data_IF_413879809946
#
_entry.id   IF_413879809946
#
_cell.length_a   1.000
_cell.length_b   1.000
_cell.length_c   1.000
_cell.angle_alpha   90.00
_cell.angle_beta   90.00
_cell.angle_gamma   90.00
#
_symmetry.space_group_name_H-M   'P 1'
#
loop_
_entity.id
_entity.type
_entity.pdbx_description
1 polymer ?
#
# COMPACT_ATOMS: atom_id res chain seq x y z
N UNK A 1 -24.28 -7.31 -1.88
CA UNK A 1 -23.08 -7.59 -0.77
C UNK A 1 -21.73 -7.32 -1.47
N UNK A 2 -21.11 -6.69 -1.19
CA UNK A 2 -20.03 -6.59 -1.82
C UNK A 2 -18.92 -8.20 -1.38
N UNK A 3 -18.71 -8.53 -2.29
CA UNK A 3 -17.83 -9.77 -2.10
C UNK A 3 -16.40 -9.96 -0.94
N UNK A 4 -16.23 -10.69 0.14
CA UNK A 4 -14.97 -10.37 1.00
C UNK A 4 -14.14 -11.54 0.90
N UNK A 5 -13.11 -11.40 0.15
CA UNK A 5 -11.60 -12.40 -0.55
C UNK A 5 -10.79 -12.14 0.84
N UNK A 6 -10.76 -13.49 1.65
CA UNK A 6 -9.46 -13.57 2.65
C UNK A 6 -8.38 -13.81 1.59
N UNK A 7 -7.34 -13.25 2.15
CA UNK A 7 -5.99 -13.14 1.67
C UNK A 7 -5.17 -14.46 1.48
N UNK A 8 -5.31 -15.25 3.00
CA UNK A 8 -5.35 -16.68 2.87
C UNK A 8 -6.32 -17.89 3.19
N UNK A 9 -5.77 -18.94 2.99
CA UNK A 9 -6.65 -19.87 3.16
C UNK A 9 -6.54 -20.69 4.52
N UNK A 10 -5.48 -20.44 4.98
CA UNK A 10 -5.22 -20.33 6.56
C UNK A 10 -4.64 -19.10 7.36
N UNK A 11 -4.04 -19.66 8.30
CA UNK A 11 -3.57 -18.22 9.59
C UNK A 11 -2.57 -17.55 8.03
N UNK A 12 -2.42 -15.69 8.17
CA UNK A 12 -1.49 -15.12 7.54
C UNK A 12 -0.11 -15.33 8.25
N UNK A 13 0.95 -15.22 7.38
CA UNK A 13 1.88 -14.55 7.93
C UNK A 13 2.08 -13.70 9.07
N UNK A 14 2.69 -13.67 10.35
CA UNK A 14 3.33 -12.70 11.10
C UNK A 14 1.99 -12.97 11.71
N UNK A 15 0.97 -13.95 12.38
CA UNK A 15 -0.43 -13.66 13.23
C UNK A 15 0.15 -13.76 14.83
N UNK A 16 1.24 -14.34 15.07
CA UNK A 16 1.57 -14.85 16.40
C UNK A 16 1.51 -13.37 17.84
N UNK A 17 1.63 -12.18 16.94
CA UNK A 17 1.43 -10.98 17.49
C UNK A 17 -0.13 -10.40 17.64
N UNK A 18 -0.60 -10.62 16.33
CA UNK A 18 -1.68 -10.35 16.66
C UNK A 18 -3.23 -11.39 16.07
N UNK A 19 -3.46 -12.30 16.96
CA UNK A 19 -4.11 -13.52 16.59
C UNK A 19 -5.52 -13.10 16.06
N UNK A 20 -6.13 -11.91 16.82
CA UNK A 20 -7.36 -11.20 16.28
C UNK A 20 -7.12 -10.83 15.01
N UNK A 21 -6.57 -10.77 14.58
CA UNK A 21 -5.76 -10.13 12.60
C UNK A 21 -5.78 -11.11 11.81
N UNK A 22 -6.00 -12.63 12.22
CA UNK A 22 -5.51 -12.98 11.71
C UNK A 22 -5.94 -13.63 10.21
N UNK A 23 -6.87 -12.89 9.46
CA UNK A 23 -7.59 -12.97 8.37
C UNK A 23 -7.81 -11.72 8.07
N UNK A 24 -6.77 -11.27 7.43
CA UNK A 24 -6.57 -9.69 6.60
C UNK A 24 -7.41 -10.35 5.27
N UNK A 25 -7.91 -9.25 4.53
CA UNK A 25 -8.98 -9.77 3.22
C UNK A 25 -9.25 -8.18 2.54
N UNK A 26 -9.64 -8.55 1.49
CA UNK A 26 -10.18 -7.55 0.37
C UNK A 26 -11.50 -7.57 0.02
N UNK A 27 -12.36 -6.06 0.23
CA UNK A 27 -13.75 -6.04 -0.40
C UNK A 27 -13.53 -5.63 -1.93
N UNK A 28 -14.12 -6.40 -2.33
CA UNK A 28 -14.52 -6.44 -3.97
C UNK A 28 -15.28 -5.77 -4.59
N UNK A 29 -15.02 -4.54 -5.07
CA UNK A 29 -15.76 -3.53 -6.37
C UNK A 29 -15.55 -3.63 -7.82
N UNK A 30 -16.25 -5.10 -8.10
CA UNK A 30 -15.70 -5.60 -9.42
C UNK A 30 -16.57 -4.69 -10.45
N UNK A 31 -15.95 -4.04 -11.32
CA UNK A 31 -16.58 -3.40 -12.91
C UNK A 31 -16.77 -4.64 -13.86
N UNK A 32 -17.81 -5.31 -14.02
CA UNK A 32 -17.91 -5.74 -15.71
C UNK A 32 -16.95 -5.83 -16.78
N UNK A 33 -16.32 -6.05 -17.40
CA UNK A 33 -15.66 -5.27 -18.58
C UNK A 33 -14.22 -4.83 -17.79
N UNK A 34 -13.47 -4.67 -17.04
CA UNK A 34 -12.59 -4.06 -16.48
C UNK A 34 -11.11 -4.91 -16.91
N UNK A 35 -10.35 -4.08 -17.21
CA UNK A 35 -9.15 -4.74 -17.60
C UNK A 35 -8.03 -4.42 -16.51
N UNK A 36 -8.17 -3.46 -15.49
CA UNK A 36 -7.59 -2.83 -14.46
C UNK A 36 -8.03 -2.87 -13.41
N UNK A 37 -7.71 -3.27 -12.26
CA UNK A 37 -7.93 -3.37 -11.05
C UNK A 37 -6.57 -2.41 -10.03
N UNK A 38 -7.49 -1.47 -8.57
CA UNK A 38 -6.61 -1.21 -8.01
C UNK A 38 -6.57 -1.40 -6.54
N UNK A 39 -6.09 -2.39 -5.93
CA UNK A 39 -5.79 -2.16 -4.63
C UNK A 39 -5.69 -0.99 -3.64
N UNK A 40 -6.45 -0.64 -2.80
CA UNK A 40 -7.15 0.05 -2.14
C UNK A 40 -6.56 0.36 -0.68
N UNK A 41 -5.64 0.89 -0.14
CA UNK A 41 -5.08 0.73 1.13
C UNK A 41 -5.45 2.08 2.14
N UNK A 42 -6.71 2.38 2.97
CA UNK A 42 -7.28 3.09 3.51
C UNK A 42 -5.71 3.83 4.72
N UNK A 43 -5.96 4.93 5.10
CA UNK A 43 -5.49 5.44 5.76
C UNK A 43 -5.35 5.03 7.65
N UNK A 44 -5.06 5.95 8.31
CA UNK A 44 -5.30 5.59 9.64
C UNK A 44 -4.56 5.62 10.82
N UNK A 45 -3.02 5.81 10.36
CA UNK A 45 -1.71 6.14 11.09
C UNK A 45 -1.12 4.56 11.67
N UNK A 46 -1.68 3.80 10.92
CA UNK A 46 -1.62 2.27 11.26
C UNK A 46 -1.94 1.62 12.75
N UNK A 47 -3.23 2.68 13.20
CA UNK A 47 -3.92 2.11 14.69
C UNK A 47 -5.42 1.64 14.06
N UNK A 48 -6.21 2.49 12.89
CA UNK A 48 -7.39 1.98 12.56
C UNK A 48 -7.27 2.10 11.09
N UNK A 49 -8.44 1.96 10.21
CA UNK A 49 -8.44 1.85 8.86
C UNK A 49 -9.79 2.59 8.51
N UNK A 50 -9.25 4.24 7.97
CA UNK A 50 -10.49 5.23 7.84
C UNK A 50 -11.50 4.94 6.58
N UNK A 51 -12.46 4.86 7.03
CA UNK A 51 -13.58 4.13 6.47
C UNK A 51 -13.77 5.10 5.12
N UNK A 52 -13.70 6.57 4.96
CA UNK A 52 -13.93 7.32 4.52
C UNK A 52 -12.91 7.32 3.11
N UNK A 53 -11.85 6.40 3.44
CA UNK A 53 -10.92 6.38 2.45
C UNK A 53 -10.93 5.02 1.92
N UNK A 54 -11.78 4.45 2.09
CA UNK A 54 -12.16 2.65 1.65
C UNK A 54 -13.37 2.57 0.67
N UNK A 55 -14.29 2.11 0.50
CA UNK A 55 -15.20 2.23 0.04
C UNK A 55 -15.78 3.12 -0.74
N UNK A 56 -16.17 4.82 -0.49
CA UNK A 56 -16.07 5.55 -1.24
C UNK A 56 -14.98 5.66 -2.24
N UNK A 57 -13.94 5.80 -1.89
CA UNK A 57 -12.69 5.49 -3.19
C UNK A 57 -12.78 4.43 -3.87
N UNK A 58 -13.50 3.45 -3.68
CA UNK A 58 -13.92 2.43 -4.24
C UNK A 58 -14.88 2.42 -5.33
N UNK A 59 -16.06 3.03 -4.89
CA UNK A 59 -16.82 3.54 -5.75
C UNK A 59 -16.76 4.43 -6.74
N UNK A 60 -15.71 5.51 -5.90
CA UNK A 60 -15.38 6.74 -7.44
C UNK A 60 -14.69 6.09 -8.24
N UNK A 61 -13.49 5.05 -7.94
CA UNK A 61 -12.93 4.46 -9.48
C UNK A 61 -13.91 3.28 -10.31
N UNK A 62 -14.78 3.02 -9.39
CA UNK A 62 -15.86 1.90 -10.17
C UNK A 62 -16.61 2.85 -11.18
N UNK A 63 -17.02 4.26 -10.73
CA UNK A 63 -17.46 5.28 -11.67
C UNK A 63 -17.25 5.77 -12.91
N UNK A 64 -15.33 5.62 -12.73
CA UNK A 64 -14.45 5.32 -13.99
C UNK A 64 -14.26 4.34 -14.49
N UNK A 65 -15.12 2.80 -14.27
CA UNK A 65 -15.00 1.78 -14.96
C UNK A 65 -13.56 1.20 -14.70
N UNK A 66 -13.10 1.69 -13.44
CA UNK A 66 -11.65 0.84 -12.99
C UNK A 66 -12.62 -0.59 -11.19
N UNK A 67 -11.68 -1.55 -12.07
CA UNK A 67 -12.41 -2.43 -10.49
C UNK A 67 -11.61 -1.99 -9.48
N UNK A 68 -12.14 -2.04 -8.07
CA UNK A 68 -11.40 -1.94 -6.69
C UNK A 68 -11.64 -2.86 -5.91
N UNK A 69 -10.73 -3.19 -5.01
CA UNK A 69 -10.18 -3.80 -4.12
C UNK A 69 -9.57 -3.51 -2.63
N UNK A 70 -11.10 -2.76 -1.70
CA UNK A 70 -10.62 -2.40 -0.91
C UNK A 70 -9.62 -3.07 0.64
N UNK A 71 -8.45 -2.87 0.76
CA UNK A 71 -7.60 -3.92 1.54
C UNK A 71 -7.97 -3.73 2.83
N UNK A 72 -8.67 -4.67 3.84
CA UNK A 72 -8.54 -4.79 5.03
C UNK A 72 -7.24 -5.29 5.59
N UNK A 73 -5.82 -4.87 6.09
CA UNK A 73 -4.82 -5.17 6.11
C UNK A 73 -4.57 -5.10 7.48
N UNK A 74 -3.73 -5.56 8.30
CA UNK A 74 -3.56 -5.90 10.08
C UNK A 74 -2.34 -4.16 10.06
N UNK A 75 -3.19 -4.05 11.64
CA UNK A 75 -2.80 -2.84 11.96
C UNK A 75 -2.51 -3.05 13.60
N UNK A 76 -1.56 -1.82 14.05
CA UNK A 76 -1.21 -2.18 15.31
C UNK A 76 -2.31 -2.78 16.38
N UNK A 77 -1.77 -3.54 17.46
CA UNK A 77 -0.62 -4.31 17.39
C UNK A 77 -0.72 -5.34 16.39
N UNK A 78 0.63 -5.55 15.82
CA UNK A 78 1.18 -6.45 15.07
C UNK A 78 2.48 -6.28 14.07
N UNK A 79 3.02 -7.32 13.68
CA UNK A 79 4.50 -7.41 13.18
C UNK A 79 4.79 -6.31 12.38
N UNK A 80 5.67 -5.45 12.16
CA UNK A 80 5.88 -4.44 11.76
C UNK A 80 6.07 -4.60 10.14
N UNK A 81 6.18 -5.82 9.51
CA UNK A 81 5.75 -6.29 7.72
C UNK A 81 4.60 -6.62 7.49
N UNK A 82 3.38 -7.12 8.72
CA UNK A 82 1.98 -7.83 8.08
C UNK A 82 1.53 -7.02 7.71
N UNK A 83 1.36 -5.69 7.77
CA UNK A 83 0.96 -4.66 6.77
C UNK A 83 1.47 -4.89 5.21
N UNK A 84 3.09 -4.99 5.24
CA UNK A 84 3.59 -4.82 3.67
C UNK A 84 3.02 -6.30 3.06
N UNK A 85 2.86 -7.82 3.85
CA UNK A 85 2.74 -9.10 3.52
C UNK A 85 1.27 -8.87 3.38
N UNK A 86 0.28 -8.47 3.89
CA UNK A 86 -0.83 -8.07 3.60
C UNK A 86 -0.88 -7.80 2.19
N UNK A 87 -0.46 -6.34 1.98
CA UNK A 87 -0.53 -5.95 0.70
C UNK A 87 0.32 -6.21 -0.41
N UNK A 88 1.33 -7.00 -0.68
CA UNK A 88 1.82 -7.99 -1.52
C UNK A 88 0.92 -8.93 -2.00
N UNK A 89 -0.02 -9.23 -1.20
CA UNK A 89 -0.55 -10.36 -1.01
C UNK A 89 -2.15 -10.63 -1.94
N UNK A 90 -2.46 -8.95 -1.59
CA UNK A 90 -3.82 -8.46 -2.03
C UNK A 90 -3.47 -8.24 -3.24
N UNK A 91 -2.42 -7.98 -4.01
CA UNK A 91 -1.77 -7.40 -5.28
C UNK A 91 -2.03 -8.86 -5.62
N UNK A 92 -1.19 -10.02 -5.38
CA UNK A 92 -1.50 -11.33 -6.13
C UNK A 92 -2.42 -11.56 -6.35
N UNK A 93 -3.72 -12.00 -5.29
CA UNK A 93 -4.94 -12.58 -5.31
C UNK A 93 -5.59 -11.13 -6.47
N UNK A 94 -6.04 -9.92 -6.24
CA UNK A 94 -6.09 -9.38 -7.36
C UNK A 94 -5.78 -9.94 -8.41
N UNK A 95 -4.55 -9.79 -8.72
CA UNK A 95 -3.49 -10.74 -10.06
C UNK A 95 -4.69 -12.09 -10.45
N UNK A 96 -4.51 -12.59 -9.46
CA UNK A 96 -5.45 -13.99 -9.78
C UNK A 96 -6.92 -13.90 -10.49
N UNK A 97 -7.01 -12.97 -10.08
CA UNK A 97 -8.47 -12.83 -10.61
C UNK A 97 -8.67 -12.90 -12.27
N UNK A 98 -7.33 -12.67 -13.08
CA UNK A 98 -6.94 -12.18 -14.62
C UNK A 98 -7.44 -11.12 -14.68
N UNK A 99 -7.13 -9.91 -14.02
CA UNK A 99 -6.82 -8.11 -14.48
C UNK A 99 -5.31 -8.42 -15.19
N UNK A 100 -5.32 -7.77 -16.42
CA UNK A 100 -4.17 -7.25 -17.08
C UNK A 100 -2.96 -6.24 -16.52
N UNK A 101 -3.81 -5.30 -15.40
CA UNK A 101 -3.11 -4.49 -14.68
C UNK A 101 -3.61 -4.56 -13.51
N UNK A 102 -2.77 -4.69 -12.25
CA UNK A 102 -2.99 -4.52 -10.92
C UNK A 102 -2.34 -3.28 -10.52
N UNK A 103 -2.64 -1.67 -10.18
CA UNK A 103 -2.13 -0.96 -9.50
C UNK A 103 -2.62 -0.68 -8.10
N UNK A 104 -1.88 -0.28 -7.08
CA UNK A 104 -2.20 -0.05 -5.61
C UNK A 104 -2.21 1.41 -5.04
N UNK A 105 -2.75 2.01 -4.41
CA UNK A 105 -3.35 3.35 -4.34
C UNK A 105 -3.29 3.34 -2.11
N UNK A 106 -2.93 4.41 -1.88
CA UNK A 106 -3.50 4.42 -0.44
C UNK A 106 -3.12 5.80 0.17
N UNK A 107 -3.86 6.29 1.03
CA UNK A 107 -3.76 7.58 1.37
C UNK A 107 -3.12 7.86 3.32
N UNK A 108 -2.34 8.62 3.51
CA UNK A 108 -1.52 8.93 4.67
C UNK A 108 -0.72 7.42 4.87
N UNK A 109 -0.87 6.66 6.15
CA UNK A 109 -0.25 5.79 7.02
C UNK A 109 -0.44 4.20 5.46
N UNK A 110 -1.85 4.25 4.90
CA UNK A 110 -2.07 3.29 3.68
C UNK A 110 -1.32 3.98 2.74
N UNK A 111 -1.09 4.97 2.44
CA UNK A 111 -0.14 5.79 1.56
C UNK A 111 1.37 5.15 2.07
N UNK A 112 2.21 5.10 3.18
CA UNK A 112 3.50 4.23 3.48
C UNK A 112 3.33 2.65 2.98
N UNK A 113 2.11 2.45 2.72
CA UNK A 113 1.61 0.93 2.85
C UNK A 113 1.76 0.62 1.38
N UNK A 114 1.20 1.76 0.56
CA UNK A 114 1.49 1.67 -1.11
C UNK A 114 2.72 1.81 -1.40
N UNK A 115 3.82 2.75 -0.99
CA UNK A 115 5.01 3.16 -1.40
C UNK A 115 5.86 1.65 -0.84
N UNK A 116 5.50 1.08 0.38
CA UNK A 116 6.54 -0.17 0.80
C UNK A 116 6.29 -0.97 -0.09
N UNK A 117 4.55 -1.39 -0.65
CA UNK A 117 4.58 -2.22 -1.58
C UNK A 117 4.94 -2.36 -3.03
N UNK A 118 5.33 -0.59 -3.44
CA UNK A 118 5.57 -0.26 -4.84
C UNK A 118 7.57 -0.43 -4.64
N UNK A 119 8.40 -0.69 -3.35
CA UNK A 119 9.59 -0.77 -3.48
C UNK A 119 10.26 -2.16 -3.07
N UNK A 120 9.39 -2.99 -1.97
CA UNK A 120 9.96 -4.37 -1.67
C UNK A 120 8.86 -5.33 -2.27
N UNK A 121 8.72 -5.48 -3.59
CA UNK A 121 7.78 -6.38 -4.47
C UNK A 121 8.45 -7.08 -4.89
N UNK A 122 8.37 -8.39 -5.06
CA UNK A 122 9.02 -10.03 -5.55
C UNK A 122 8.25 -10.45 -6.86
N UNK A 123 8.70 -11.38 -7.35
CA UNK A 123 8.64 -11.44 -8.90
C UNK A 123 7.19 -12.92 -8.57
N UNK A 124 7.28 -13.38 -7.80
CA UNK A 124 6.43 -14.75 -7.08
C UNK A 124 7.66 -15.20 -7.03
N UNK A 125 7.17 -17.16 -6.47
CA UNK A 125 8.13 -18.05 -6.13
C UNK A 125 7.06 -19.22 -7.20
N UNK A 126 7.68 -19.30 -8.53
CA UNK A 126 7.01 -20.42 -9.45
C UNK A 126 6.94 -21.71 -8.48
N UNK A 127 7.82 -22.10 -7.82
CA UNK A 127 7.86 -23.45 -6.74
C UNK A 127 7.01 -23.63 -5.56
N UNK A 128 6.13 -22.41 -5.63
CA UNK A 128 5.29 -22.33 -3.88
C UNK A 128 4.40 -23.09 -4.71
N UNK A 129 3.85 -24.35 -3.56
CA UNK A 129 2.45 -24.94 -3.41
C UNK A 129 1.22 -23.97 -3.62
N UNK A 130 1.27 -23.09 -2.75
CA UNK A 130 0.60 -22.02 -3.08
C UNK A 130 0.65 -21.36 -4.61
N UNK A 131 -0.48 -21.71 -5.48
CA UNK A 131 -0.62 -20.97 -6.78
C UNK A 131 -0.97 -19.47 -6.68
N UNK A 132 -1.41 -18.99 -6.01
CA UNK A 132 -0.86 -17.63 -5.47
C UNK A 132 0.42 -16.70 -5.36
N UNK A 133 0.86 -17.83 -4.47
CA UNK A 133 2.50 -16.92 -4.41
C UNK A 133 3.09 -17.30 -5.43
N UNK A 134 2.87 -17.63 -6.67
CA UNK A 134 3.65 -18.04 -7.81
C UNK A 134 3.48 -16.26 -9.01
N UNK A 135 2.87 -15.48 -8.18
CA UNK A 135 2.26 -14.65 -9.05
C UNK A 135 3.13 -13.29 -8.32
N UNK A 136 3.64 -12.49 -9.25
CA UNK A 136 4.41 -11.00 -8.68
C UNK A 136 3.61 -10.21 -7.89
N UNK A 137 4.01 -9.59 -6.78
CA UNK A 137 3.51 -8.70 -6.04
C UNK A 137 3.62 -7.49 -6.50
N UNK A 138 4.35 -7.33 -7.68
CA UNK A 138 4.92 -5.74 -8.48
C UNK A 138 4.16 -5.17 -8.94
N UNK A 139 3.03 -4.50 -8.22
CA UNK A 139 2.27 -3.60 -8.74
C UNK A 139 2.74 -2.60 -10.08
N UNK A 140 1.35 -2.32 -11.00
CA UNK A 140 1.73 -2.14 -12.40
C UNK A 140 2.03 -0.63 -12.27
N UNK A 141 1.23 0.48 -11.37
CA UNK A 141 0.92 1.74 -11.02
C UNK A 141 1.18 1.32 -9.45
N UNK A 142 1.51 2.96 -8.62
CA UNK A 142 1.14 2.95 -7.71
C UNK A 142 0.79 4.46 -7.48
N UNK A 143 0.06 4.82 -6.40
CA UNK A 143 -0.81 5.97 -6.35
C UNK A 143 -0.59 6.10 -4.72
N UNK A 144 0.27 7.11 -3.80
CA UNK A 144 0.02 7.54 -2.77
C UNK A 144 -0.31 8.91 -2.62
N UNK A 145 -1.20 8.90 -1.96
CA UNK A 145 -2.26 10.44 -1.51
C UNK A 145 -1.81 10.88 0.16
N UNK A 146 -1.28 12.04 -0.15
CA UNK A 146 -0.85 12.59 1.18
C UNK A 146 0.20 11.52 1.89
N UNK A 147 1.14 10.73 1.16
CA UNK A 147 1.50 9.48 1.61
C UNK A 147 2.27 10.30 3.17
N UNK A 148 2.17 8.78 4.22
CA UNK A 148 4.27 9.04 4.87
C UNK A 148 4.92 8.59 4.70
N UNK A 149 5.89 9.01 3.25
CA UNK A 149 6.83 8.33 2.26
C UNK A 149 7.97 8.10 3.09
N UNK A 150 8.23 8.92 4.03
CA UNK A 150 9.91 9.01 5.27
C UNK A 150 9.51 8.91 6.18
N UNK A 151 10.01 7.46 7.18
CA UNK A 151 10.20 7.49 8.57
C UNK A 151 11.51 8.28 9.18
N UNK A 152 12.12 8.83 8.67
CA UNK A 152 13.41 9.32 9.02
C UNK A 152 13.05 10.80 8.95
N UNK A 153 12.56 11.38 7.92
CA UNK A 153 12.46 12.98 8.03
C UNK A 153 11.23 13.14 7.28
N UNK A 154 10.67 14.29 8.34
CA UNK A 154 9.45 15.11 8.31
C UNK A 154 7.87 13.77 8.14
N UNK A 155 8.35 13.52 9.38
CA UNK A 155 7.73 12.11 9.30
C UNK A 155 6.33 11.88 10.06
N UNK A 156 5.06 11.27 9.94
CA UNK A 156 4.28 11.14 10.51
C UNK A 156 4.71 10.83 11.66
N UNK A 157 5.17 11.14 13.50
CA UNK A 157 5.63 10.03 14.65
C UNK A 157 4.88 8.94 15.23
N UNK A 158 3.12 9.37 15.07
CA UNK A 158 2.28 8.34 15.16
C UNK A 158 2.38 6.95 14.03
N UNK A 159 2.00 7.53 12.86
CA UNK A 159 2.52 6.42 12.08
C UNK A 159 3.80 5.39 12.17
N UNK A 160 4.88 5.79 12.21
CA UNK A 160 5.96 5.54 12.78
C UNK A 160 5.92 4.48 14.37
N UNK A 161 5.52 4.91 14.60
CA UNK A 161 5.72 4.08 16.22
C UNK A 161 4.23 2.96 15.79
N UNK A 162 3.41 3.35 15.71
CA UNK A 162 2.19 2.49 15.48
C UNK A 162 3.03 0.80 14.39
N UNK A 163 3.89 1.68 13.26
CA UNK A 163 3.85 0.65 12.07
C UNK A 163 4.91 -0.17 13.14
N UNK A 164 6.17 0.29 13.87
CA UNK A 164 7.49 -0.20 14.09
C UNK A 164 7.45 -0.77 15.66
N UNK A 165 6.59 -0.23 16.13
CA UNK A 165 6.18 -1.12 17.58
C UNK A 165 7.73 -0.63 18.30
N UNK A 166 8.28 -2.11 18.92
CA UNK A 166 9.55 -1.81 19.83
C UNK A 166 10.83 -1.44 18.44
N UNK A 167 10.65 -1.42 17.49
CA UNK A 167 11.51 -1.14 16.75
C UNK A 167 11.28 -0.03 16.03
N UNK A 168 10.82 1.48 16.40
CA UNK A 168 10.29 2.59 16.17
C UNK A 168 11.68 3.42 16.13
N UNK A 169 13.09 3.30 16.93
CA UNK A 169 14.18 3.57 17.45
C UNK A 169 15.24 3.13 16.55
N UNK A 170 14.94 2.07 15.17
CA UNK A 170 15.96 1.05 15.18
C UNK A 170 16.23 2.15 13.89
N UNK A 171 17.12 2.50 13.19
CA UNK A 171 17.44 2.98 11.86
C UNK A 171 17.58 2.04 10.80
N UNK A 172 17.32 0.48 11.00
CA UNK A 172 17.34 -0.30 9.49
C UNK A 172 16.18 -0.64 9.55
N UNK A 173 14.99 -0.51 10.25
CA UNK A 173 13.52 -0.28 9.87
C UNK A 173 12.75 0.30 9.63
N UNK A 174 13.43 1.89 10.19
CA UNK A 174 13.50 3.14 9.41
C UNK A 174 13.29 3.45 8.38
N UNK A 175 14.81 2.92 8.06
CA UNK A 175 15.12 3.08 6.26
C UNK A 175 14.32 2.32 5.88
N UNK A 176 14.07 0.99 6.22
CA UNK A 176 13.30 0.09 5.30
C UNK A 176 11.73 0.54 4.99
N UNK A 177 11.12 1.28 5.79
CA UNK A 177 9.87 1.63 5.52
C UNK A 177 9.99 3.00 5.03
N UNK A 178 11.27 3.37 4.84
CA UNK A 178 11.27 4.50 3.71
C UNK A 178 11.11 4.91 2.68
N UNK A 179 10.43 4.93 1.79
CA UNK A 179 10.26 4.22 0.62
C UNK A 179 11.29 5.23 -0.36
N UNK A 180 11.65 6.52 0.00
CA UNK A 180 12.27 7.25 -1.03
C UNK A 180 13.89 6.88 -0.74
N UNK A 181 13.91 6.18 0.17
CA UNK A 181 15.59 5.13 0.23
C UNK A 181 15.63 3.64 -0.45
N UNK A 182 14.20 4.02 -0.60
CA UNK A 182 14.32 2.06 -1.62
C UNK A 182 13.93 2.39 -2.81
N UNK A 183 13.62 3.43 -3.81
CA UNK A 183 13.62 3.30 -5.05
C UNK A 183 14.25 2.83 -5.71
N UNK A 184 14.37 2.08 -6.84
CA UNK A 184 15.55 1.99 -7.93
C UNK A 184 14.74 1.83 -9.00
N UNK A 185 15.23 1.97 -10.39
CA UNK A 185 14.94 1.86 -11.99
C UNK A 185 13.71 0.69 -12.14
N UNK A 186 13.19 -0.41 -11.57
CA UNK A 186 12.26 -0.82 -11.41
C UNK A 186 11.02 -0.83 -11.05
N UNK A 187 11.12 0.38 -9.88
CA UNK A 187 10.16 0.66 -8.83
C UNK A 187 9.30 0.83 -10.05
N UNK A 188 7.72 0.64 -10.03
CA UNK A 188 6.16 0.58 -10.92
C UNK A 188 6.40 2.71 -11.19
N UNK A 189 5.27 2.72 -12.63
CA UNK A 189 5.21 4.36 -12.67
C UNK A 189 4.31 4.99 -11.04
N UNK A 190 4.25 5.95 -10.73
CA UNK A 190 3.69 6.63 -9.99
C UNK A 190 3.00 8.27 -10.25
N UNK A 191 1.93 8.18 -9.73
CA UNK A 191 0.76 9.17 -9.38
C UNK A 191 0.93 9.75 -8.21
N UNK A 192 1.20 10.15 -7.80
CA UNK A 192 1.41 11.44 -6.63
C UNK A 192 0.39 13.02 -5.93
N UNK A 193 0.03 12.90 -5.51
CA UNK A 193 -0.60 14.13 -4.76
C UNK A 193 -0.67 14.54 -2.93
N UNK A 194 -1.09 15.58 -2.74
CA UNK A 194 -0.46 16.24 -1.63
C UNK A 194 -1.39 17.56 -1.68
N UNK A 195 -1.15 17.73 -0.28
CA UNK A 195 -1.67 19.08 -0.35
C UNK A 195 -0.87 20.24 0.83
N UNK A 196 -0.09 21.85 -0.16
CA UNK A 196 0.75 22.33 0.36
C UNK A 196 0.80 22.62 1.98
N UNK A 197 -0.38 22.46 2.38
CA UNK A 197 -0.39 22.76 3.93
C UNK A 197 -0.95 22.08 4.82
N UNK A 198 -0.70 20.55 4.36
CA UNK A 198 -0.81 19.40 5.09
C UNK A 198 0.03 19.57 6.44
N UNK A 199 -0.75 19.82 8.07
CA UNK A 199 -0.17 20.33 8.49
C UNK A 199 -0.23 18.49 9.53
N UNK A 200 -0.71 17.47 9.15
CA UNK A 200 -0.38 15.80 9.31
C UNK A 200 0.70 15.47 8.99
N UNK A 201 0.99 15.35 7.70
CA UNK A 201 2.10 14.84 6.63
C UNK A 201 2.44 15.57 5.98
N UNK A 202 3.62 16.47 6.57
CA UNK A 202 4.28 17.45 5.48
C UNK A 202 4.48 17.41 4.18
N UNK A 203 4.11 18.09 3.15
CA UNK A 203 4.02 18.14 1.41
C UNK A 203 5.50 17.39 1.34
N UNK A 204 6.95 17.42 2.12
CA UNK A 204 8.13 16.76 2.16
C UNK A 204 8.15 15.38 2.00
N UNK A 205 7.19 14.85 2.19
CA UNK A 205 7.40 13.36 2.13
C UNK A 205 7.19 13.38 0.43
N UNK A 206 6.10 13.98 -0.38
CA UNK A 206 5.81 13.23 -1.70
C UNK A 206 7.15 13.76 -2.41
N UNK A 207 7.32 15.55 -2.08
CA UNK A 207 8.90 16.11 -2.48
C UNK A 207 10.11 15.37 -2.67
N UNK A 208 10.26 14.49 -1.15
CA UNK A 208 11.13 13.31 -1.10
C UNK A 208 10.79 12.16 -2.25
N UNK A 209 9.70 11.69 -2.37
CA UNK A 209 9.17 10.70 -3.22
C UNK A 209 9.90 10.86 -4.62
N UNK A 210 9.11 11.81 -5.45
CA UNK A 210 9.41 12.62 -6.65
C UNK A 210 10.58 12.59 -6.79
N UNK A 211 11.85 13.15 -6.19
CA UNK A 211 13.15 13.76 -6.37
C UNK A 211 13.84 11.69 -5.91
N UNK A 212 13.70 10.54 -5.57
CA UNK A 212 13.99 9.54 -5.27
C UNK A 212 13.25 8.87 -6.93
N UNK A 213 12.45 9.13 -7.51
CA UNK A 213 11.65 8.76 -8.48
C UNK A 213 12.43 9.49 -9.87
N UNK A 214 12.84 10.28 -9.43
CA UNK A 214 13.29 11.52 -10.93
C UNK A 214 14.75 10.67 -10.83
N UNK A 215 16.02 10.46 -9.90
CA UNK A 215 17.26 10.23 -9.65
C UNK A 215 17.14 9.02 -10.17
N UNK A 216 15.83 7.70 -9.76
CA UNK A 216 16.05 6.46 -11.06
C UNK A 216 15.37 6.49 -11.86
N UNK A 217 15.05 7.47 -12.61
CA UNK A 217 14.56 7.26 -13.88
C UNK A 217 13.17 6.83 -14.18
N UNK A 218 11.92 6.46 -12.88
CA UNK A 218 11.12 6.03 -12.86
C UNK A 218 9.87 7.42 -13.00
N UNK A 219 9.07 6.61 -14.31
CA UNK A 219 7.64 7.79 -14.50
C UNK A 219 7.08 8.42 -13.31
N UNK A 220 6.87 9.65 -13.38
CA UNK A 220 5.74 10.07 -12.41
C UNK A 220 4.92 10.97 -12.38
N UNK A 221 4.09 11.71 -12.08
CA UNK A 221 3.75 12.82 -11.77
C UNK A 221 2.90 13.08 -10.15
N UNK A 222 3.22 14.56 -10.46
CA UNK A 222 3.29 14.70 -8.98
C UNK A 222 2.15 16.15 -9.07
N UNK A 223 1.74 16.37 -8.24
CA UNK A 223 0.59 17.17 -8.22
C UNK A 223 0.01 17.87 -6.85
N UNK A 224 0.42 19.28 -6.62
CA UNK A 224 0.65 19.76 -5.23
C UNK A 224 -0.69 20.87 -5.45
N UNK A 225 -1.60 20.45 -4.10
CA UNK A 225 -2.32 21.44 -4.24
C UNK A 225 -2.36 22.99 -2.99
N UNK A 226 -2.84 24.06 -3.50
CA UNK A 226 -2.59 24.76 -2.37
C UNK A 226 -3.70 25.40 -2.04
N UNK A 227 -4.24 24.28 -0.67
CA UNK A 227 -4.75 24.38 0.21
C UNK A 227 -4.70 24.89 1.60
#
# INVERSE_FOLDING_TARGET
MNRIIPLWSEIAPYTQESPEQAQPSVKEFAVPGSRGAVVVCPGGGYEFKAPYEGDPIAEMLNRAGISAYVLDYRVKPCHCLAPLSDASRAIRVVRSLGYEKVGILGFSAGGNLCCSAATHYDAGNPDSPDPIERLSSRPDAFMPCYAVVSLCQYTHIGSRNSLLGAHANEMPFVRFFSAEQNVTPDTPPAFIWHTSTDEAVPVENSLLLATALAKNAVPFELHIFPI
#
